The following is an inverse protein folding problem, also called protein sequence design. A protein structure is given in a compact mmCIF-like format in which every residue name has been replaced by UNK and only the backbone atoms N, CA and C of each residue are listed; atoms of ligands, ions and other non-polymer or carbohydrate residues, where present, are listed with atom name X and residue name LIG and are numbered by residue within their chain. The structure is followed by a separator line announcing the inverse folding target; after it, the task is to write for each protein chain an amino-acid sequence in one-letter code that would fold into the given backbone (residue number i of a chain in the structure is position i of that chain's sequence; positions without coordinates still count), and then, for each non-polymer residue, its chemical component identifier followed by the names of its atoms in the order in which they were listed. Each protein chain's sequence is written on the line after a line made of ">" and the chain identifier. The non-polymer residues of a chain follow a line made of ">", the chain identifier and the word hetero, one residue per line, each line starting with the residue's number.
data_IF_647930392496
#
_entry.id   IF_647930392496
#
_cell.length_a   1.000
_cell.length_b   1.000
_cell.length_c   1.000
_cell.angle_alpha   90.00
_cell.angle_beta   90.00
_cell.angle_gamma   90.00
#
_symmetry.space_group_name_H-M   'P 1'
#
loop_
_entity.id
_entity.type
_entity.pdbx_description
1 polymer ?
#
# COMPACT_ATOMS: atom_id res chain seq x y z
N UNK A 1 11.65 5.63 -14.65
CA UNK A 1 12.07 6.63 -12.98
C UNK A 1 11.42 6.41 -11.94
N UNK A 2 10.09 6.16 -11.67
CA UNK A 2 9.21 5.33 -10.47
C UNK A 2 10.39 4.13 -9.82
N UNK A 3 10.77 3.40 -10.19
CA UNK A 3 11.09 2.00 -9.80
C UNK A 3 12.57 2.65 -9.22
N UNK A 4 13.22 3.52 -9.80
CA UNK A 4 14.41 3.86 -9.26
C UNK A 4 14.23 5.00 -8.14
N UNK A 5 13.05 5.92 -7.82
CA UNK A 5 13.02 6.68 -6.79
C UNK A 5 12.24 5.47 -5.68
N UNK A 6 11.45 5.09 -6.02
CA UNK A 6 11.28 3.79 -4.71
C UNK A 6 12.79 3.07 -4.63
N UNK A 7 12.96 2.33 -4.69
CA UNK A 7 14.82 1.97 -4.94
C UNK A 7 15.38 3.18 -4.00
N UNK A 8 15.49 3.98 -4.13
CA UNK A 8 16.12 4.70 -3.22
C UNK A 8 15.66 5.41 -2.16
N UNK A 9 14.37 5.15 -1.81
CA UNK A 9 13.34 5.00 -0.79
C UNK A 9 13.84 3.70 0.20
N UNK A 10 13.77 3.00 -0.62
CA UNK A 10 14.25 1.29 -0.17
C UNK A 10 15.55 1.51 0.53
N UNK A 11 16.71 2.28 0.79
CA UNK A 11 17.93 1.79 0.99
C UNK A 11 17.79 2.59 2.70
N UNK A 12 17.14 2.55 2.78
CA UNK A 12 16.99 2.48 4.36
C UNK A 12 17.58 3.99 5.14
N UNK A 13 17.43 3.91 6.35
CA UNK A 13 17.43 5.27 6.99
C UNK A 13 19.27 5.80 6.66
N UNK A 14 19.83 4.69 7.18
CA UNK A 14 21.30 4.77 6.93
C UNK A 14 21.88 5.26 5.37
N UNK A 15 21.24 4.92 4.74
CA UNK A 15 21.83 4.90 3.37
C UNK A 15 21.08 6.44 2.81
N UNK A 16 20.43 7.01 3.22
CA UNK A 16 19.08 8.27 2.96
C UNK A 16 20.44 9.33 3.18
N UNK A 17 20.34 8.73 4.92
CA UNK A 17 21.31 9.91 5.13
C UNK A 17 22.28 10.00 4.52
N UNK A 18 23.11 8.62 4.48
CA UNK A 18 24.27 8.96 3.72
C UNK A 18 24.60 9.58 2.49
N UNK A 19 22.64 9.23 1.68
CA UNK A 19 22.56 10.21 0.09
C UNK A 19 22.57 11.30 0.59
N UNK A 20 21.94 11.90 1.56
CA UNK A 20 21.85 13.51 1.37
C UNK A 20 22.95 14.00 2.20
N UNK A 21 23.90 13.28 2.71
CA UNK A 21 25.12 14.05 3.01
C UNK A 21 25.93 14.01 1.69
N UNK A 22 26.01 13.06 0.82
CA UNK A 22 26.57 13.05 -0.23
C UNK A 22 26.43 14.33 -1.37
N UNK A 23 24.74 14.49 -1.15
CA UNK A 23 24.34 15.60 -2.32
C UNK A 23 24.81 16.98 -1.36
N UNK A 24 24.57 17.00 -0.63
CA UNK A 24 25.19 18.06 0.66
C UNK A 24 26.50 18.74 0.33
N UNK A 25 27.43 17.64 0.35
CA UNK A 25 28.88 17.59 0.75
C UNK A 25 29.20 18.14 -1.23
N UNK A 26 28.79 17.40 -2.18
CA UNK A 26 29.29 17.78 -3.58
C UNK A 26 28.33 19.15 -4.07
N UNK A 27 27.18 19.43 -3.51
CA UNK A 27 27.21 21.33 -3.71
C UNK A 27 27.53 22.05 -3.22
N UNK A 28 28.00 22.03 -2.00
CA UNK A 28 28.92 22.64 -1.62
C UNK A 28 30.72 22.90 -2.01
N UNK A 29 30.88 21.73 -2.76
CA UNK A 29 32.35 21.44 -3.31
C UNK A 29 32.13 22.31 -4.83
N UNK A 30 30.71 22.31 -5.12
CA UNK A 30 30.54 22.96 -6.71
C UNK A 30 30.62 24.08 -6.35
N UNK A 31 29.49 24.68 -5.63
CA UNK A 31 29.32 26.35 -5.20
C UNK A 31 30.94 26.96 -4.93
N UNK A 32 31.54 26.12 -4.04
CA UNK A 32 33.01 26.68 -3.96
C UNK A 32 33.68 26.75 -5.35
N UNK A 33 34.02 25.83 -6.09
CA UNK A 33 34.34 25.88 -7.28
C UNK A 33 34.22 27.07 -8.11
N UNK A 34 32.63 27.55 -8.21
CA UNK A 34 32.50 28.59 -8.61
C UNK A 34 32.36 29.93 -8.40
N UNK A 35 32.75 29.76 -7.04
CA UNK A 35 32.33 31.47 -6.23
C UNK A 35 33.79 31.67 -5.95
N UNK A 36 34.44 32.97 -6.43
CA UNK A 36 35.92 33.46 -6.00
C UNK A 36 35.49 34.43 -5.12
N UNK A 37 34.60 34.34 -4.82
CA UNK A 37 34.63 35.93 -3.27
C UNK A 37 35.61 35.37 -2.47
N UNK A 38 35.96 36.92 -1.70
CA UNK A 38 36.89 36.80 -0.43
C UNK A 38 35.63 37.04 0.79
N UNK A 39 34.52 36.66 1.06
CA UNK A 39 33.48 36.53 2.02
C UNK A 39 34.70 36.24 3.25
N UNK A 40 34.05 37.03 4.30
CA UNK A 40 34.54 36.84 5.66
C UNK A 40 33.21 36.92 6.82
N UNK A 41 33.10 35.84 7.26
CA UNK A 41 31.71 35.18 8.41
C UNK A 41 32.32 35.75 9.40
N UNK A 42 31.29 36.23 10.53
CA UNK A 42 31.68 36.13 11.87
C UNK A 42 31.20 35.05 12.97
N UNK A 43 31.46 34.40 13.73
CA UNK A 43 31.31 33.64 14.27
C UNK A 43 29.62 33.52 14.77
N UNK A 44 28.73 34.81 15.21
CA UNK A 44 27.68 34.46 15.13
C UNK A 44 26.50 34.23 13.99
N UNK A 45 27.17 34.66 12.74
CA UNK A 45 26.55 35.04 11.61
C UNK A 45 26.28 33.50 10.97
N UNK A 46 27.78 33.20 10.71
CA UNK A 46 27.81 31.71 10.82
C UNK A 46 27.33 30.63 11.60
N UNK A 47 26.98 30.71 12.92
CA UNK A 47 26.10 29.75 13.94
C UNK A 47 24.46 30.41 13.40
N UNK A 48 24.21 31.78 12.95
CA UNK A 48 22.78 31.64 12.15
C UNK A 48 22.73 30.67 11.32
N UNK A 49 23.51 31.07 10.03
CA UNK A 49 23.34 30.33 8.79
C UNK A 49 23.27 28.49 8.90
N UNK A 50 23.76 28.10 9.74
CA UNK A 50 24.20 26.77 10.14
C UNK A 50 22.73 26.31 10.60
N UNK A 51 22.35 27.44 11.28
CA UNK A 51 20.62 26.74 12.08
C UNK A 51 19.41 26.70 11.20
N UNK A 52 19.87 28.02 9.99
CA UNK A 52 19.06 28.15 9.52
C UNK A 52 19.18 27.41 8.21
N UNK A 53 20.78 26.57 8.21
CA UNK A 53 20.68 25.06 7.02
C UNK A 53 20.17 23.98 7.31
N UNK A 54 20.49 23.62 9.03
CA UNK A 54 19.55 22.44 9.88
C UNK A 54 17.73 23.02 9.61
N UNK A 55 17.38 23.95 9.82
CA UNK A 55 16.02 24.17 9.25
C UNK A 55 15.22 23.84 8.32
N UNK A 56 16.14 23.99 7.01
CA UNK A 56 16.37 23.83 5.75
C UNK A 56 15.96 22.77 5.70
N UNK A 57 17.28 21.82 5.68
CA UNK A 57 17.12 20.45 5.79
C UNK A 57 15.61 19.69 6.85
N UNK A 58 15.35 20.14 7.76
CA UNK A 58 14.08 19.52 8.51
C UNK A 58 12.93 19.62 7.61
N UNK A 59 12.92 21.20 6.90
CA UNK A 59 11.44 21.24 6.05
C UNK A 59 11.74 20.45 4.84
N UNK A 60 12.24 19.99 4.20
CA UNK A 60 12.77 19.13 3.71
C UNK A 60 12.15 17.39 3.55
N UNK A 61 12.10 17.34 5.07
CA UNK A 61 11.49 15.97 5.54
C UNK A 61 9.46 16.08 5.02
N UNK A 62 9.44 17.46 4.87
CA UNK A 62 7.38 17.83 4.77
C UNK A 62 7.31 16.99 3.58
N UNK A 63 7.97 16.82 2.75
CA UNK A 63 7.70 15.93 1.39
C UNK A 63 7.58 14.71 1.53
N UNK A 64 8.24 14.11 2.78
CA UNK A 64 7.59 12.80 2.78
C UNK A 64 6.18 12.29 2.72
N UNK A 65 5.73 13.40 3.71
CA UNK A 65 4.16 13.04 3.74
C UNK A 65 3.58 13.28 2.76
N UNK A 66 4.23 13.47 1.41
CA UNK A 66 3.40 13.58 0.14
C UNK A 66 3.95 12.09 -0.05
N UNK A 67 4.43 11.14 0.02
CA UNK A 67 5.07 9.86 -0.34
C UNK A 67 4.17 9.09 -0.85
N UNK A 68 3.03 8.76 -0.40
CA UNK A 68 1.91 8.01 -0.27
C UNK A 68 1.01 8.30 -1.33
N UNK A 69 0.49 9.83 -1.81
CA UNK A 69 -0.09 9.93 -2.62
C UNK A 69 0.56 10.02 -3.72
N UNK A 70 1.64 9.93 -3.95
CA UNK A 70 3.11 10.26 -5.13
C UNK A 70 2.96 8.59 -5.62
N UNK A 71 3.00 7.69 -4.68
CA UNK A 71 2.84 6.41 -5.37
C UNK A 71 1.77 5.89 -5.69
N UNK A 72 0.24 6.95 -5.56
CA UNK A 72 -1.00 6.40 -5.66
C UNK A 72 -1.10 6.78 -6.97
N UNK A 73 -0.47 7.81 -7.57
CA UNK A 73 -0.71 9.03 -8.88
C UNK A 73 0.63 9.08 -9.46
N UNK A 74 1.78 8.00 -9.66
CA UNK A 74 2.46 8.06 -10.21
C UNK A 74 3.41 8.90 -10.50
N UNK A 75 3.49 9.93 -9.50
CA UNK A 75 4.64 11.29 -9.37
C UNK A 75 5.95 10.54 -8.31
N UNK A 76 6.46 9.46 -7.89
CA UNK A 76 6.94 9.69 -6.75
C UNK A 76 8.47 9.63 -7.12
N UNK A 77 8.89 9.39 -8.35
CA UNK A 77 10.19 10.39 -8.75
C UNK A 77 10.05 11.46 -8.99
N UNK A 78 8.91 12.59 -8.95
CA UNK A 78 9.15 14.23 -9.07
C UNK A 78 9.07 14.48 -7.15
N UNK A 79 8.77 13.83 -6.33
CA UNK A 79 9.00 13.88 -4.90
C UNK A 79 10.35 13.96 -4.37
N UNK A 80 10.90 12.28 -4.53
CA UNK A 80 12.33 12.16 -4.74
C UNK A 80 12.96 13.40 -5.40
N UNK A 81 12.99 13.62 -6.29
CA UNK A 81 13.90 14.52 -6.96
C UNK A 81 13.67 15.52 -6.08
N UNK A 82 12.68 16.20 -5.38
CA UNK A 82 12.40 17.60 -4.74
C UNK A 82 13.13 17.61 -3.80
N UNK A 83 12.53 16.27 -3.10
CA UNK A 83 13.38 15.90 -1.72
C UNK A 83 15.07 15.95 -1.57
N UNK A 84 15.75 15.67 -2.36
CA UNK A 84 17.66 15.44 -2.71
C UNK A 84 17.52 16.64 -3.69
N UNK A 85 17.14 17.45 -4.47
CA UNK A 85 16.93 18.61 -5.34
C UNK A 85 17.14 19.94 -4.30
N UNK A 86 16.29 19.73 -3.58
CA UNK A 86 16.28 20.72 -2.53
C UNK A 86 17.37 20.74 -1.65
N UNK A 87 18.30 19.70 -1.60
CA UNK A 87 19.62 19.75 -0.55
C UNK A 87 20.40 21.05 -1.51
N UNK A 88 20.48 20.61 -2.91
CA UNK A 88 21.34 21.21 -3.19
C UNK A 88 21.76 22.66 -3.36
N UNK A 89 20.88 23.43 -3.27
CA UNK A 89 20.82 25.15 -2.36
C UNK A 89 21.17 25.18 -1.12
N UNK A 90 21.35 24.03 -0.19
CA UNK A 90 20.98 24.53 1.17
C UNK A 90 22.61 24.08 1.40
N UNK A 91 23.09 22.65 0.81
CA UNK A 91 24.26 22.62 0.89
C UNK A 91 25.60 23.61 0.18
N UNK A 92 25.06 23.91 -1.15
CA UNK A 92 25.48 25.33 -1.56
C UNK A 92 25.67 26.95 -0.48
N UNK A 93 24.63 26.77 0.04
CA UNK A 93 24.68 27.69 1.23
C UNK A 93 25.94 27.52 2.57
N UNK A 94 25.55 26.47 2.96
CA UNK A 94 26.22 25.68 3.94
C UNK A 94 28.06 25.71 3.58
N UNK A 95 28.36 25.63 2.31
CA UNK A 95 29.62 25.39 1.65
C UNK A 95 30.16 26.61 1.68
N UNK A 96 29.16 27.97 1.18
CA UNK A 96 30.24 29.44 1.40
C UNK A 96 29.79 29.99 2.45
N UNK A 97 29.29 29.28 3.40
CA UNK A 97 29.21 30.15 4.91
C UNK A 97 30.51 29.61 5.46
N UNK A 98 30.87 28.04 5.05
CA UNK A 98 31.52 27.37 6.06
C UNK A 98 32.87 27.90 5.29
N UNK A 99 33.47 27.94 4.15
CA UNK A 99 34.58 28.51 3.34
C UNK A 99 34.86 30.01 3.86
N UNK A 100 33.64 31.38 4.05
CA UNK A 100 33.84 32.28 4.25
C UNK A 100 34.39 32.20 5.90
N UNK A 101 33.89 31.34 6.56
CA UNK A 101 34.05 31.47 7.87
C UNK A 101 35.56 31.07 8.58
N UNK A 102 36.01 30.09 7.82
CA UNK A 102 37.20 29.34 7.24
C UNK A 102 38.14 30.76 6.69
N UNK A 103 37.62 31.26 5.82
CA UNK A 103 38.69 32.57 5.35
C UNK A 103 38.99 33.47 6.34
N UNK A 104 37.63 34.33 7.57
CA UNK A 104 37.88 34.92 8.49
C UNK A 104 38.92 34.25 9.62
N UNK A 105 38.64 32.89 10.28
CA UNK A 105 39.30 32.43 11.38
C UNK A 105 40.74 31.83 10.50
N UNK A 106 40.99 31.45 9.45
CA UNK A 106 42.43 30.91 9.82
C UNK A 106 43.09 31.57 8.63
N UNK A 107 42.51 32.53 7.13
CA UNK A 107 42.73 33.35 6.40
C UNK A 107 43.09 32.59 5.11
N UNK A 108 41.70 31.52 4.81
CA UNK A 108 42.11 30.37 3.63
C UNK A 108 40.73 29.67 3.73
N UNK A 109 39.93 29.65 2.66
CA UNK A 109 38.80 29.17 2.23
C UNK A 109 38.97 27.52 2.39
N UNK A 110 40.47 26.64 2.22
CA UNK A 110 40.25 25.34 1.89
C UNK A 110 39.95 24.21 3.31
N UNK A 111 39.88 24.95 4.37
CA UNK A 111 38.99 23.89 5.63
C UNK A 111 37.60 24.15 5.96
N UNK A 112 36.69 24.53 4.35
CA UNK A 112 35.39 24.27 4.55
C UNK A 112 34.90 23.47 4.41
N UNK A 113 35.40 22.13 4.72
CA UNK A 113 34.83 20.74 4.76
C UNK A 113 34.59 20.73 6.02
N UNK A 114 35.26 21.04 7.14
CA UNK A 114 35.13 20.51 8.22
C UNK A 114 34.00 21.30 9.06
N UNK A 115 33.18 21.98 8.32
CA UNK A 115 31.50 22.15 8.29
C UNK A 115 30.50 21.09 8.59
N UNK A 116 30.90 19.61 7.38
CA UNK A 116 30.81 18.39 7.19
C UNK A 116 30.84 17.34 8.53
N UNK A 117 31.79 17.63 8.78
CA UNK A 117 32.37 16.58 10.11
C UNK A 117 31.79 17.10 11.67
N UNK A 118 30.63 17.21 12.32
CA UNK A 118 30.39 17.12 13.43
C UNK A 118 31.00 17.71 14.30
N UNK A 119 32.09 16.69 14.79
CA UNK A 119 33.09 17.69 15.68
C UNK A 119 34.04 18.48 15.17
N UNK A 120 34.81 18.45 13.82
CA UNK A 120 35.08 19.45 13.03
C UNK A 120 34.49 21.14 12.85
N UNK A 121 33.10 21.22 13.04
CA UNK A 121 32.59 21.91 12.69
C UNK A 121 32.46 22.83 14.08
N UNK A 122 32.78 22.23 15.23
CA UNK A 122 32.98 23.32 16.63
C UNK A 122 33.90 23.98 16.44
N UNK A 123 35.01 23.41 15.76
CA UNK A 123 36.45 23.95 15.67
C UNK A 123 36.40 25.18 14.75
N UNK A 124 35.69 25.18 13.78
CA UNK A 124 35.66 26.14 13.12
C UNK A 124 34.49 26.91 13.42
N UNK A 125 33.48 26.56 14.35
CA UNK A 125 32.78 27.72 14.80
C UNK A 125 33.93 28.13 15.82
N UNK A 126 34.21 27.69 16.78
CA UNK A 126 34.81 28.31 18.27
C UNK A 126 36.28 28.64 17.81
N UNK A 127 36.78 28.67 16.45
CA UNK A 127 38.19 29.83 16.24
C UNK A 127 37.87 31.09 16.55
N UNK A 128 39.17 31.73 16.77
CA UNK A 128 39.32 32.96 16.98
C UNK A 128 38.90 34.04 15.40
N UNK A 129 38.34 34.76 15.12
CA UNK A 129 38.30 35.72 13.97
C UNK A 129 39.75 36.25 14.18
N UNK A 130 40.71 36.04 12.37
CA UNK A 130 42.08 37.19 12.37
C UNK A 130 41.75 38.53 12.08
N UNK A 131 40.30 39.03 12.15
CA UNK A 131 40.34 40.69 12.19
C UNK A 131 40.00 41.28 13.68
N UNK A 132 40.25 42.71 14.11
CA UNK A 132 40.22 43.04 15.26
C UNK A 132 39.36 43.00 15.30
N UNK A 133 38.49 42.60 16.77
CA UNK A 133 37.07 43.01 17.05
C UNK A 133 36.90 44.22 17.06
N UNK A 134 35.98 44.68 16.84
CA UNK A 134 35.47 46.47 16.96
C UNK A 134 34.76 45.96 18.37
N UNK A 135 34.96 46.74 19.37
CA UNK A 135 34.50 46.72 20.48
C UNK A 135 33.84 47.68 20.62
N UNK A 136 32.09 47.33 21.26
CA UNK A 136 30.84 47.88 21.67
C UNK A 136 29.79 47.04 22.41
N UNK A 137 28.84 48.00 22.80
CA UNK A 137 27.57 47.41 23.47
C UNK A 137 26.94 46.36 22.19
N UNK A 138 26.38 47.50 21.02
CA UNK A 138 25.62 47.19 19.77
C UNK A 138 26.21 46.36 19.19
N UNK A 139 27.34 45.50 19.30
CA UNK A 139 28.08 44.18 18.83
C UNK A 139 27.61 42.90 19.73
N UNK A 140 27.68 43.32 21.05
CA UNK A 140 27.35 41.96 21.73
C UNK A 140 25.84 41.88 21.81
N UNK A 141 25.16 42.61 21.77
CA UNK A 141 23.63 42.87 21.42
C UNK A 141 23.39 42.02 20.16
N UNK A 142 23.76 42.80 19.27
CA UNK A 142 24.37 41.83 17.59
C UNK A 142 24.45 39.91 17.88
N UNK A 143 25.64 40.11 18.57
CA UNK A 143 25.72 38.79 18.63
C UNK A 143 24.94 37.80 19.10
N UNK A 144 24.45 38.39 20.21
CA UNK A 144 23.30 38.01 21.55
C UNK A 144 22.01 37.32 20.73
N UNK A 145 21.68 38.47 19.78
CA UNK A 145 20.43 38.45 18.88
C UNK A 145 20.70 37.04 17.73
N UNK A 146 21.88 37.19 16.83
CA UNK A 146 21.84 36.30 16.12
C UNK A 146 22.15 34.62 16.76
N UNK A 147 23.08 34.52 17.83
CA UNK A 147 23.04 33.43 18.78
C UNK A 147 21.40 32.68 18.93
N UNK A 148 20.76 33.20 19.50
CA UNK A 148 19.54 32.94 19.99
C UNK A 148 18.48 32.42 18.67
N UNK A 149 18.87 33.27 17.88
CA UNK A 149 18.28 33.11 16.54
C UNK A 149 18.24 31.90 15.93
N UNK A 150 19.90 31.76 15.94
CA UNK A 150 20.33 30.12 15.60
C UNK A 150 20.08 28.96 16.21
N UNK A 151 19.73 29.29 17.57
CA UNK A 151 19.16 28.13 18.61
C UNK A 151 17.87 28.50 18.07
N UNK A 152 17.09 29.35 18.41
CA UNK A 152 15.87 29.07 17.74
C UNK A 152 15.41 28.00 16.48
N UNK A 153 16.49 28.46 15.17
CA UNK A 153 15.98 27.93 13.98
C UNK A 153 16.53 26.14 14.50
N UNK A 154 17.29 25.77 14.98
CA UNK A 154 17.57 24.85 15.22
C UNK A 154 16.45 23.55 16.16
N UNK A 155 16.25 24.56 16.94
CA UNK A 155 14.82 23.99 17.61
C UNK A 155 13.82 24.28 17.02
N UNK A 156 13.42 24.66 15.97
CA UNK A 156 12.40 24.84 15.11
C UNK A 156 12.64 23.09 14.60
N UNK A 157 13.82 23.15 13.59
CA UNK A 157 14.15 21.85 13.06
C UNK A 157 13.91 21.21 13.55
N UNK A 158 14.16 20.55 14.66
CA UNK A 158 13.70 19.21 15.21
C UNK A 158 12.33 19.19 15.84
N UNK A 159 11.59 20.30 15.97
CA UNK A 159 10.33 20.16 16.31
C UNK A 159 9.41 19.90 14.58
N UNK A 160 9.93 20.56 13.84
CA UNK A 160 9.58 19.86 12.37
C UNK A 160 9.76 18.54 12.11
N UNK A 161 10.66 18.22 12.42
CA UNK A 161 11.24 16.46 11.62
C UNK A 161 10.39 15.88 12.93
N UNK A 162 10.26 15.91 14.60
CA UNK A 162 9.71 15.43 15.07
C UNK A 162 8.00 15.05 14.52
N UNK A 163 7.42 16.29 14.07
CA UNK A 163 6.45 16.54 13.69
C UNK A 163 6.03 15.78 12.19
N UNK A 164 6.68 15.90 11.57
CA UNK A 164 6.79 15.12 10.18
C UNK A 164 6.57 13.51 10.86
N UNK A 165 7.90 13.03 11.26
CA UNK A 165 7.78 11.35 12.11
C UNK A 165 6.42 11.33 12.37
N UNK A 166 5.67 11.46 13.44
CA UNK A 166 4.54 11.83 13.78
C UNK A 166 3.33 11.22 13.21
N UNK A 167 3.36 12.43 11.34
CA UNK A 167 2.34 12.45 10.99
C UNK A 167 2.93 11.04 9.56
N UNK A 168 4.16 10.73 9.89
CA UNK A 168 4.69 9.44 9.12
C UNK A 168 3.99 8.40 9.49
N UNK A 169 4.25 8.11 10.65
CA UNK A 169 4.01 7.26 11.48
C UNK A 169 2.49 7.16 11.31
N UNK A 170 1.00 8.15 11.40
CA UNK A 170 -0.22 7.96 11.71
C UNK A 170 -0.64 7.37 10.20
N UNK A 171 -0.05 7.88 9.35
CA UNK A 171 -0.33 7.80 7.39
C UNK A 171 -0.15 6.54 7.56
N UNK A 172 1.09 5.47 7.81
CA UNK A 172 1.50 4.57 7.90
C UNK A 172 0.43 3.92 8.06
N UNK A 173 -0.01 3.74 8.98
CA UNK A 173 -0.96 2.84 9.88
C UNK A 173 -2.51 3.05 8.62
N UNK A 174 -2.86 4.30 8.20
CA UNK A 174 -3.45 4.15 6.99
C UNK A 174 -3.44 3.82 5.83
N UNK A 175 -2.07 3.45 5.58
CA UNK A 175 -1.16 2.87 4.09
C UNK A 175 -1.66 1.28 4.41
N UNK A 176 -1.58 0.68 5.70
CA UNK A 176 -2.10 -0.33 5.09
C UNK A 176 -3.05 -1.44 4.94
N UNK A 177 -4.29 -0.38 5.32
CA UNK A 177 -5.51 -0.35 4.68
C UNK A 177 -6.10 -0.09 3.12
N UNK A 178 -5.00 0.22 2.86
CA UNK A 178 -5.01 1.03 1.35
C UNK A 178 -4.87 0.22 0.08
N UNK A 179 -5.80 -0.44 -0.68
CA UNK A 179 -5.77 -1.41 -1.66
C UNK A 179 -5.03 -0.92 -2.78
N UNK A 180 -5.30 0.35 -3.01
CA UNK A 180 -4.49 0.83 -4.36
C UNK A 180 -2.98 1.12 -4.20
N UNK A 181 -2.91 1.61 -2.72
CA UNK A 181 -1.45 1.61 -2.17
C UNK A 181 -0.46 0.40 -2.14
N UNK A 182 -0.66 -0.64 -1.86
CA UNK A 182 -0.41 -1.88 -1.54
C UNK A 182 -0.70 -2.32 -2.58
N UNK A 183 -1.35 -2.95 -3.91
CA UNK A 183 -0.81 -3.07 -5.47
C UNK A 183 0.40 -1.84 -6.06
N UNK A 184 0.30 -0.86 -5.93
CA UNK A 184 1.69 -0.27 -6.29
C UNK A 184 2.64 -0.35 -5.79
N UNK A 185 2.71 -0.61 -4.72
CA UNK A 185 4.10 -1.07 -3.69
C UNK A 185 4.17 -2.69 -4.14
N UNK A 186 3.41 -3.34 -4.20
CA UNK A 186 3.66 -4.54 -5.09
C UNK A 186 4.56 -5.24 -6.46
N UNK A 187 3.81 -3.86 -7.25
CA UNK A 187 4.09 -3.44 -8.72
C UNK A 187 5.88 -3.11 -8.40
N UNK A 188 6.21 -2.17 -7.64
CA UNK A 188 7.40 -1.52 -7.92
C UNK A 188 8.60 -2.34 -7.23
N UNK A 189 8.08 -3.00 -5.78
CA UNK A 189 9.06 -4.22 -5.58
C UNK A 189 9.26 -5.49 -6.73
N UNK A 190 8.45 -6.26 -7.57
CA UNK A 190 8.57 -6.90 -8.33
C UNK A 190 9.30 -6.69 -9.73
N UNK A 191 8.94 -5.18 -10.04
CA UNK A 191 9.94 -4.39 -10.91
C UNK A 191 11.28 -3.87 -10.22
N UNK A 192 11.63 -3.90 -9.05
CA UNK A 192 13.16 -4.12 -8.71
C UNK A 192 13.64 -5.04 -8.33
N UNK A 193 13.17 -5.94 -7.51
CA UNK A 193 13.58 -7.56 -7.36
C UNK A 193 13.58 -8.26 -8.15
N UNK A 194 12.30 -8.43 -8.67
CA UNK A 194 11.53 -9.62 -9.76
C UNK A 194 10.93 -10.58 -9.09
N UNK A 195 9.80 -10.71 -9.61
CA UNK A 195 8.72 -11.77 -9.08
C UNK A 195 9.20 -12.90 -8.21
N UNK A 196 9.76 -13.65 -8.90
CA UNK A 196 10.56 -14.64 -7.39
C UNK A 196 11.20 -14.05 -5.99
N UNK A 197 11.64 -13.15 -6.02
CA UNK A 197 12.26 -12.52 -4.74
C UNK A 197 11.29 -12.03 -3.94
N UNK A 198 10.50 -11.21 -4.20
CA UNK A 198 9.21 -10.03 -4.03
C UNK A 198 8.26 -11.42 -3.51
N UNK A 199 7.99 -12.79 -4.42
CA UNK A 199 7.43 -14.03 -4.01
C UNK A 199 7.55 -14.60 -2.46
N UNK A 200 9.58 -14.42 -2.46
CA UNK A 200 10.25 -14.96 -1.36
C UNK A 200 9.86 -14.78 0.03
N UNK A 201 10.21 -12.90 0.09
CA UNK A 201 9.57 -11.89 0.75
C UNK A 201 8.44 -11.99 1.50
N UNK A 202 7.36 -11.78 0.55
CA UNK A 202 5.72 -12.27 1.23
C UNK A 202 6.15 -13.82 1.97
N UNK A 203 6.35 -14.83 1.18
CA UNK A 203 6.51 -15.95 1.80
C UNK A 203 6.68 -15.80 3.24
N UNK A 204 8.05 -15.52 3.28
CA UNK A 204 8.62 -15.22 4.89
C UNK A 204 8.00 -14.73 5.83
N UNK A 205 6.88 -13.43 5.22
CA UNK A 205 6.30 -12.65 6.12
C UNK A 205 4.89 -13.55 6.35
N UNK A 206 4.66 -14.62 6.17
CA UNK A 206 3.42 -15.58 6.51
C UNK A 206 3.90 -16.45 7.82
N UNK A 207 2.91 -16.02 8.78
CA UNK A 207 3.66 -16.89 9.72
C UNK A 207 3.10 -18.40 9.66
N UNK A 208 4.10 -19.41 9.83
CA UNK A 208 3.24 -21.06 9.75
C UNK A 208 4.42 -21.50 10.96
N UNK A 209 3.81 -22.78 11.41
CA UNK A 209 2.46 -23.15 11.11
C UNK A 209 1.12 -21.89 11.65
N UNK A 210 0.30 -22.15 10.72
CA UNK A 210 -1.27 -21.27 11.64
C UNK A 210 -2.21 -22.52 11.06
N UNK A 211 -3.20 -22.99 11.93
CA UNK A 211 -4.38 -23.10 12.30
C UNK A 211 -5.55 -22.08 11.90
N UNK A 212 -5.87 -22.59 10.45
CA UNK A 212 -7.20 -21.92 9.89
C UNK A 212 -8.60 -22.26 10.53
N UNK A 213 -8.92 -23.48 10.30
CA UNK A 213 -10.22 -24.35 11.06
C UNK A 213 -9.97 -25.05 11.76
N UNK A 214 -11.51 -26.23 12.59
CA UNK A 214 -11.32 -26.86 13.15
C UNK A 214 -9.92 -27.92 12.59
N UNK A 215 -10.18 -28.43 10.99
CA UNK A 215 -9.68 -29.35 10.62
C UNK A 215 -8.33 -28.92 9.36
N UNK A 216 -8.71 -27.73 8.95
CA UNK A 216 -7.07 -27.32 8.28
C UNK A 216 -5.76 -26.34 8.55
N UNK A 217 -4.97 -26.87 8.35
CA UNK A 217 -3.82 -26.06 9.10
C UNK A 217 -2.71 -25.35 8.25
N UNK A 218 -2.53 -24.32 8.04
CA UNK A 218 -1.17 -24.28 6.95
C UNK A 218 -0.15 -24.19 7.58
N UNK A 219 0.89 -25.36 6.84
CA UNK A 219 1.84 -25.37 7.19
C UNK A 219 3.51 -25.31 7.14
N UNK A 220 3.19 -24.76 5.70
CA UNK A 220 4.03 -24.14 4.53
C UNK A 220 3.62 -23.22 3.66
N UNK A 221 4.29 -22.27 3.32
CA UNK A 221 4.45 -21.19 2.35
C UNK A 221 5.42 -21.20 1.51
N UNK A 222 5.90 -22.05 0.12
CA UNK A 222 6.58 -21.90 -0.23
C UNK A 222 6.55 -21.33 -1.65
N UNK A 223 8.26 -21.09 -2.62
CA UNK A 223 7.85 -20.32 -3.66
C UNK A 223 8.79 -21.64 -4.36
N UNK A 224 8.58 -21.46 -5.59
CA UNK A 224 9.06 -22.34 -6.63
C UNK A 224 8.88 -21.62 -7.74
N UNK A 225 9.94 -20.29 -8.74
CA UNK A 225 9.71 -19.51 -9.73
C UNK A 225 8.64 -18.47 -9.76
N UNK A 226 7.58 -18.28 -10.21
CA UNK A 226 6.67 -18.09 -10.41
C UNK A 226 5.07 -18.36 -9.58
N UNK A 227 5.49 -19.64 -9.06
CA UNK A 227 4.87 -20.23 -8.31
C UNK A 227 4.52 -19.42 -6.60
N UNK A 228 3.64 -19.32 -5.51
CA UNK A 228 3.50 -19.06 -4.55
C UNK A 228 2.38 -20.29 -4.44
N UNK A 229 2.93 -20.57 -3.20
CA UNK A 229 2.47 -22.28 -3.16
C UNK A 229 2.16 -22.31 -1.80
N UNK A 230 0.61 -22.37 -0.76
CA UNK A 230 0.85 -22.56 0.35
C UNK A 230 0.42 -24.15 0.25
N UNK A 231 0.52 -24.61 1.46
CA UNK A 231 0.64 -26.07 1.82
C UNK A 231 0.02 -26.06 3.31
N UNK A 232 -1.23 -26.54 2.83
CA UNK A 232 -2.24 -26.96 3.80
C UNK A 232 -2.11 -28.18 4.11
N UNK A 233 -2.71 -28.53 5.50
CA UNK A 233 -2.56 -30.15 6.22
C UNK A 233 -4.01 -29.79 6.86
N UNK A 234 -4.82 -31.71 5.98
CA UNK A 234 -6.18 -31.78 6.19
C UNK A 234 -6.29 -32.77 7.31
N UNK A 235 -6.75 -32.50 8.81
CA UNK A 235 -6.91 -33.63 9.24
C UNK A 235 -7.88 -34.65 9.57
N UNK A 236 -8.75 -33.99 8.07
CA UNK A 236 -10.19 -34.76 7.94
C UNK A 236 -10.08 -35.75 6.91
N UNK A 237 -10.10 -37.34 7.48
CA UNK A 237 -9.58 -38.23 6.81
C UNK A 237 -11.04 -37.94 5.53
N UNK A 238 -12.46 -37.75 5.42
CA UNK A 238 -13.30 -37.80 4.80
C UNK A 238 -13.32 -36.33 3.76
N UNK A 239 -12.09 -35.58 3.95
CA UNK A 239 -12.31 -34.43 3.03
C UNK A 239 -12.59 -35.10 1.92
N UNK A 240 -13.52 -33.93 0.94
CA UNK A 240 -13.79 -34.16 -0.33
C UNK A 240 -13.72 -33.03 -1.39
N UNK A 241 -12.50 -33.06 -2.09
CA UNK A 241 -12.35 -31.81 -3.12
C UNK A 241 -12.75 -32.30 -4.57
N UNK A 242 -14.36 -32.14 -4.42
CA UNK A 242 -15.41 -32.17 -5.51
C UNK A 242 -14.61 -31.15 -6.67
N UNK A 243 -14.95 -31.17 -7.96
CA UNK A 243 -15.57 -30.46 -8.78
C UNK A 243 -15.69 -28.57 -8.37
N UNK A 244 -16.93 -28.90 -7.61
CA UNK A 244 -17.92 -28.11 -7.34
C UNK A 244 -16.88 -27.32 -6.17
N UNK A 245 -16.19 -27.64 -5.12
CA UNK A 245 -14.90 -27.42 -4.61
C UNK A 245 -13.96 -26.60 -5.26
N UNK A 246 -13.59 -27.03 -6.26
CA UNK A 246 -12.39 -26.72 -7.19
C UNK A 246 -12.94 -24.82 -7.63
N UNK A 247 -14.07 -25.23 -7.75
CA UNK A 247 -15.29 -24.17 -8.78
C UNK A 247 -15.07 -23.14 -7.45
N UNK A 248 -15.39 -23.31 -6.42
CA UNK A 248 -15.71 -22.35 -5.37
C UNK A 248 -13.98 -21.73 -4.95
N UNK A 249 -13.21 -22.42 -4.56
CA UNK A 249 -11.39 -21.88 -4.22
C UNK A 249 -11.01 -21.43 -5.63
N UNK A 250 -11.57 -21.60 -7.06
CA UNK A 250 -10.77 -20.57 -7.96
C UNK A 250 -11.40 -19.32 -7.96
N UNK A 251 -12.78 -19.38 -7.67
CA UNK A 251 -13.64 -17.89 -7.76
C UNK A 251 -12.99 -16.94 -6.53
N UNK A 252 -12.91 -17.98 -5.60
CA UNK A 252 -12.47 -16.79 -4.27
C UNK A 252 -10.94 -16.70 -4.42
N UNK A 253 -9.96 -17.54 -5.01
CA UNK A 253 -8.85 -17.03 -5.31
C UNK A 253 -8.62 -15.92 -6.08
N UNK A 254 -9.04 -16.28 -7.70
CA UNK A 254 -9.21 -15.21 -8.47
C UNK A 254 -10.35 -13.57 -8.17
N UNK A 255 -10.98 -13.59 -7.06
CA UNK A 255 -11.35 -12.62 -6.27
C UNK A 255 -10.97 -11.86 -5.16
N UNK A 256 -9.89 -12.98 -4.63
CA UNK A 256 -9.34 -12.26 -3.45
C UNK A 256 -8.44 -11.10 -3.59
N UNK A 257 -8.27 -10.32 -2.85
CA UNK A 257 -7.56 -8.95 -3.10
C UNK A 257 -5.47 -9.51 -2.98
N UNK A 258 -5.96 -10.12 -2.04
CA UNK A 258 -4.33 -10.77 -1.40
C UNK A 258 -3.57 -11.98 -3.12
N UNK A 259 -4.18 -12.88 -3.43
CA UNK A 259 -4.06 -13.32 -4.54
C UNK A 259 -3.98 -12.43 -5.77
N UNK A 260 -5.18 -11.61 -6.17
CA UNK A 260 -5.35 -11.18 -7.60
C UNK A 260 -4.21 -10.12 -7.70
N UNK A 261 -3.81 -9.38 -6.67
CA UNK A 261 -2.44 -8.98 -6.76
C UNK A 261 -1.08 -9.50 -7.39
N UNK A 262 -0.77 -10.58 -6.92
CA UNK A 262 0.24 -11.39 -7.34
C UNK A 262 -0.15 -12.23 -8.84
N UNK A 263 -1.86 -12.70 -8.75
CA UNK A 263 -1.93 -13.33 -10.15
C UNK A 263 -2.15 -12.11 -11.29
N UNK A 264 -2.15 -11.21 -10.75
CA UNK A 264 -2.36 -9.95 -12.02
C UNK A 264 -0.73 -9.70 -12.60
N UNK A 265 0.09 -9.84 -11.92
CA UNK A 265 1.50 -9.45 -11.57
C UNK A 265 2.33 -10.97 -12.77
N UNK A 266 1.46 -11.86 -12.44
CA UNK A 266 1.58 -13.06 -13.18
C UNK A 266 1.97 -14.33 -12.66
N UNK A 267 1.92 -14.26 -11.36
CA UNK A 267 2.29 -15.23 -10.34
C UNK A 267 1.32 -16.79 -9.97
N UNK A 268 1.26 -17.83 -10.55
CA UNK A 268 0.83 -18.73 -9.83
C UNK A 268 0.24 -19.12 -8.60
N UNK A 269 -0.90 -18.88 -7.95
CA UNK A 269 -1.10 -19.02 -6.85
C UNK A 269 -1.58 -20.88 -6.36
N UNK A 270 -0.66 -21.20 -5.52
CA UNK A 270 -0.90 -23.13 -5.86
C UNK A 270 -1.35 -22.93 -3.89
N UNK A 271 -2.51 -23.97 -4.07
CA UNK A 271 -2.81 -24.33 -2.86
C UNK A 271 -2.77 -25.92 -2.79
N UNK A 272 -1.93 -26.55 -2.15
CA UNK A 272 -1.30 -28.04 -1.94
C UNK A 272 -2.22 -28.46 -0.71
N UNK A 273 -2.97 -29.53 -0.72
CA UNK A 273 -3.55 -30.43 0.35
C UNK A 273 -3.29 -31.67 0.67
N UNK A 274 -2.87 -31.73 2.01
CA UNK A 274 -1.99 -32.66 1.77
C UNK A 274 -2.51 -33.20 3.60
N UNK A 275 -2.58 -34.79 3.67
CA UNK A 275 -2.96 -35.63 5.04
C UNK A 275 -1.97 -35.17 6.07
N UNK A 276 -2.02 -35.63 7.51
CA UNK A 276 -1.20 -35.47 8.34
C UNK A 276 -0.36 -36.29 7.89
N UNK A 277 -0.25 -37.51 7.45
CA UNK A 277 1.08 -38.57 6.95
C UNK A 277 1.78 -38.12 5.90
N UNK A 278 1.20 -36.92 5.25
CA UNK A 278 2.17 -35.90 4.04
C UNK A 278 1.46 -36.05 2.67
N UNK A 279 0.23 -37.23 3.02
CA UNK A 279 0.01 -37.79 1.23
C UNK A 279 -0.66 -36.58 0.66
N UNK A 280 -0.38 -36.24 -0.64
CA UNK A 280 -1.52 -35.61 -1.12
C UNK A 280 -2.76 -35.73 -1.51
N UNK A 281 -3.72 -35.23 -1.16
CA UNK A 281 -5.09 -35.05 -1.35
C UNK A 281 -5.58 -34.51 -2.40
N UNK A 282 -5.34 -32.91 -2.44
CA UNK A 282 -5.18 -32.52 -3.81
C UNK A 282 -4.27 -31.13 -3.63
N UNK A 283 -4.65 -30.56 -5.01
CA UNK A 283 -3.89 -29.27 -5.75
C UNK A 283 -4.72 -28.76 -6.07
N UNK A 284 -4.92 -27.22 -6.31
CA UNK A 284 -5.51 -26.45 -7.02
C UNK A 284 -4.41 -24.96 -7.26
N UNK A 285 -3.92 -24.92 -8.68
CA UNK A 285 -3.45 -23.93 -9.43
C UNK A 285 -3.98 -22.57 -9.94
N UNK A 286 -3.80 -21.45 -9.64
CA UNK A 286 -4.67 -20.53 -10.28
C UNK A 286 -3.33 -19.50 -10.57
N UNK A 287 -3.66 -19.00 -11.86
CA UNK A 287 -2.79 -18.00 -12.76
C UNK A 287 -3.73 -17.60 -13.16
N UNK A 288 -3.77 -16.24 -14.04
CA UNK A 288 -4.11 -15.27 -14.83
C UNK A 288 -4.79 -16.11 -15.74
N UNK A 289 -4.40 -16.81 -16.74
CA UNK A 289 -5.21 -17.50 -17.61
C UNK A 289 -6.34 -18.15 -17.27
N UNK A 290 -6.03 -19.10 -15.78
CA UNK A 290 -6.58 -20.11 -15.02
C UNK A 290 -8.69 -19.17 -14.70
N UNK A 291 -8.07 -17.75 -14.08
CA UNK A 291 -9.29 -16.87 -14.01
C UNK A 291 -9.78 -16.41 -14.93
N UNK A 292 -9.50 -16.20 -15.78
CA UNK A 292 -10.02 -15.49 -17.33
C UNK A 292 -10.91 -16.91 -18.25
N UNK A 293 -9.82 -18.01 -17.85
CA UNK A 293 -11.04 -19.13 -18.62
C UNK A 293 -12.07 -19.51 -17.94
N UNK A 294 -12.03 -19.70 -16.34
CA UNK A 294 -12.94 -19.61 -15.48
C UNK A 294 -14.03 -18.82 -15.60
N UNK A 295 -13.97 -17.31 -15.64
CA UNK A 295 -14.71 -16.56 -15.48
C UNK A 295 -15.60 -16.46 -16.82
N UNK A 296 -15.24 -16.62 -17.91
CA UNK A 296 -16.06 -16.66 -19.10
C UNK A 296 -17.01 -18.15 -19.47
N UNK A 297 -16.31 -19.73 -18.75
CA UNK A 297 -16.58 -20.74 -18.94
C UNK A 297 -17.75 -20.56 -17.64
N UNK A 298 -17.83 -19.91 -16.35
CA UNK A 298 -18.95 -20.01 -15.51
C UNK A 298 -19.75 -18.63 -16.25
N UNK A 299 -19.87 -17.95 -16.67
CA UNK A 299 -20.95 -16.58 -16.88
C UNK A 299 -21.91 -17.38 -18.27
N UNK A 300 -20.92 -18.07 -19.34
CA UNK A 300 -21.84 -18.54 -19.95
C UNK A 300 -22.81 -19.97 -19.35
N UNK A 301 -22.05 -20.69 -18.71
CA UNK A 301 -22.67 -21.69 -17.72
C UNK A 301 -24.22 -20.95 -16.69
N UNK A 302 -23.63 -19.74 -16.05
CA UNK A 302 -24.92 -18.85 -15.70
C UNK A 302 -25.92 -18.44 -16.59
N UNK A 303 -25.72 -18.11 -17.57
CA UNK A 303 -26.39 -17.70 -18.86
C UNK A 303 -27.18 -18.86 -19.39
N UNK A 304 -26.77 -20.06 -19.79
CA UNK A 304 -27.29 -21.02 -20.38
C UNK A 304 -27.97 -21.71 -19.24
N UNK A 305 -27.79 -22.19 -17.61
CA UNK A 305 -28.36 -21.89 -16.86
C UNK A 305 -29.66 -21.25 -17.09
N UNK A 306 -29.87 -20.25 -16.39
CA UNK A 306 -30.89 -18.97 -16.71
C UNK A 306 -31.93 -19.47 -18.20
N UNK A 307 -31.12 -19.57 -19.54
CA UNK A 307 -31.52 -20.26 -20.24
C UNK A 307 -33.08 -21.10 -20.10
N UNK A 308 -32.22 -22.12 -19.73
CA UNK A 308 -32.50 -23.54 -19.73
C UNK A 308 -34.17 -23.18 -18.57
N UNK A 309 -34.02 -22.72 -17.65
CA UNK A 309 -35.29 -22.13 -16.84
C UNK A 309 -36.48 -21.65 -17.84
N UNK A 310 -37.55 -22.51 -17.63
CA UNK A 310 -38.34 -22.03 -19.07
C UNK A 310 -39.57 -22.18 -17.81
N UNK A 311 -40.40 -20.90 -18.46
CA UNK A 311 -41.60 -20.78 -17.90
C UNK A 311 -42.86 -20.31 -18.89
N UNK A 312 -43.86 -20.41 -18.50
CA UNK A 312 -44.66 -20.09 -17.04
C UNK A 312 -44.30 -21.56 -16.39
N UNK A 313 -44.07 -21.76 -15.46
CA UNK A 313 -43.49 -22.58 -14.58
C UNK A 313 -44.90 -22.45 -12.99
N UNK A 314 -45.41 -23.36 -12.39
CA UNK A 314 -46.32 -22.60 -11.71
C UNK A 314 -45.29 -23.57 -10.03
N UNK A 315 -45.36 -22.23 -9.54
CA UNK A 315 -44.65 -22.99 -8.03
C UNK A 315 -45.72 -23.50 -7.22
N UNK A 316 -46.68 -22.64 -6.82
CA UNK A 316 -48.15 -22.51 -5.62
C UNK A 316 -48.87 -22.28 -6.03
N UNK A 317 -49.86 -22.36 -5.40
CA UNK A 317 -51.19 -21.49 -5.93
C UNK A 317 -51.64 -20.27 -5.61
N UNK A 318 -50.63 -19.69 -5.48
CA UNK A 318 -50.50 -18.05 -5.82
C UNK A 318 -49.03 -18.00 -6.65
N UNK A 319 -48.01 -18.53 -6.67
CA UNK A 319 -46.92 -17.97 -7.43
C UNK A 319 -46.60 -18.95 -8.49
N UNK A 320 -46.46 -17.96 -9.63
CA UNK A 320 -45.78 -18.60 -10.96
C UNK A 320 -44.23 -18.28 -11.63
N UNK A 321 -43.57 -19.21 -11.81
CA UNK A 321 -41.72 -18.54 -12.32
C UNK A 321 -42.43 -18.26 -13.94
N UNK A 322 -41.65 -17.24 -14.13
CA UNK A 322 -41.79 -16.54 -15.28
C UNK A 322 -40.68 -17.10 -16.47
N UNK A 323 -39.44 -16.81 -15.60
CA UNK A 323 -38.31 -17.27 -16.18
C UNK A 323 -37.00 -17.02 -15.21
N UNK A 324 -35.79 -16.67 -15.80
CA UNK A 324 -34.67 -16.43 -15.42
C UNK A 324 -33.64 -15.25 -16.26
N UNK A 325 -33.23 -14.98 -15.38
CA UNK A 325 -31.58 -14.24 -16.06
C UNK A 325 -30.54 -13.91 -15.35
N UNK A 326 -29.14 -13.93 -16.33
CA UNK A 326 -27.98 -13.63 -15.64
C UNK A 326 -27.38 -12.72 -15.87
N UNK A 327 -26.97 -11.10 -15.69
CA UNK A 327 -26.36 -10.16 -15.82
C UNK A 327 -25.34 -9.72 -14.79
N UNK A 328 -24.20 -9.21 -14.62
CA UNK A 328 -23.25 -8.68 -14.12
C UNK A 328 -23.12 -9.20 -12.93
N UNK A 329 -23.12 -10.34 -12.62
CA UNK A 329 -22.96 -11.71 -11.22
C UNK A 329 -24.43 -11.64 -10.94
N UNK A 330 -25.59 -11.01 -11.15
CA UNK A 330 -26.69 -10.95 -10.72
C UNK A 330 -27.54 -12.56 -11.82
N UNK A 331 -27.60 -13.25 -10.53
CA UNK A 331 -28.68 -14.57 -11.62
C UNK A 331 -30.63 -14.00 -10.55
N UNK A 332 -31.09 -14.08 -11.50
CA UNK A 332 -32.64 -12.92 -11.09
C UNK A 332 -33.88 -14.06 -11.84
N UNK A 333 -34.99 -14.45 -11.03
CA UNK A 333 -35.83 -15.31 -11.05
C UNK A 333 -37.39 -14.07 -11.02
N UNK A 334 -37.81 -14.04 -12.13
CA UNK A 334 -39.02 -13.33 -12.71
C UNK A 334 -40.32 -14.32 -12.03
N UNK A 335 -40.76 -14.01 -11.36
CA UNK A 335 -42.23 -14.34 -10.56
C UNK A 335 -43.46 -13.37 -10.84
N UNK A 336 -44.66 -13.98 -11.64
CA UNK A 336 -45.70 -13.77 -11.23
C UNK A 336 -46.67 -13.92 -9.64
N UNK A 337 -47.09 -13.06 -9.13
CA UNK A 337 -48.29 -13.64 -7.82
C UNK A 337 -49.73 -13.41 -8.49
N UNK A 338 -50.32 -14.11 -8.10
CA UNK A 338 -51.88 -13.99 -8.78
C UNK A 338 -52.72 -13.10 -7.36
N UNK A 339 -52.00 -12.72 -6.25
CA UNK A 339 -52.87 -12.22 -5.15
C UNK A 339 -51.73 -11.22 -4.91
N UNK A 340 -51.87 -9.89 -4.67
CA UNK A 340 -51.31 -8.93 -3.83
C UNK A 340 -50.74 -9.37 -2.86
N UNK A 341 -49.16 -9.64 -2.21
CA UNK A 341 -49.04 -9.88 -1.14
C UNK A 341 -49.56 -8.45 -0.23
N UNK A 342 -50.31 -9.02 1.19
CA UNK A 342 -50.86 -7.70 2.18
C UNK A 342 -50.01 -7.29 2.89
N UNK A 343 -48.70 -7.59 3.15
CA UNK A 343 -47.95 -7.32 3.93
C UNK A 343 -46.46 -7.07 3.25
N UNK A 344 -45.57 -6.22 3.71
CA UNK A 344 -44.19 -6.18 3.57
C UNK A 344 -43.33 -6.96 4.20
N UNK A 345 -43.80 -7.72 5.80
CA UNK A 345 -43.05 -8.80 5.91
C UNK A 345 -42.77 -9.99 4.73
N UNK A 346 -43.37 -10.20 3.86
CA UNK A 346 -43.40 -11.18 2.52
C UNK A 346 -42.05 -10.97 2.06
N UNK A 347 -41.01 -10.00 2.14
CA UNK A 347 -39.68 -9.71 1.49
C UNK A 347 -39.14 -10.76 2.27
N UNK A 348 -38.76 -10.37 3.87
CA UNK A 348 -38.00 -10.78 4.67
C UNK A 348 -38.54 -12.35 5.12
N UNK A 349 -39.90 -12.77 4.71
CA UNK A 349 -40.27 -14.11 4.73
C UNK A 349 -39.47 -15.11 3.63
N UNK A 350 -39.29 -14.16 1.96
CA UNK A 350 -38.34 -14.69 0.93
C UNK A 350 -37.23 -14.74 1.51
N UNK A 351 -37.05 -13.72 2.10
CA UNK A 351 -35.21 -13.98 1.99
C UNK A 351 -34.52 -14.99 3.07
N UNK A 352 -35.31 -15.10 4.13
CA UNK A 352 -34.89 -16.10 4.93
C UNK A 352 -35.30 -17.48 4.28
N UNK A 353 -35.91 -17.46 3.58
CA UNK A 353 -36.30 -19.09 3.08
C UNK A 353 -35.45 -19.25 1.77
N UNK A 354 -34.86 -17.98 1.16
CA UNK A 354 -33.92 -18.32 -0.04
C UNK A 354 -32.39 -18.60 0.97
N UNK A 355 -32.05 -17.56 1.67
CA UNK A 355 -30.85 -18.46 2.29
C UNK A 355 -30.97 -19.72 2.67
N UNK A 356 -31.96 -20.47 3.02
CA UNK A 356 -31.64 -21.65 3.56
C UNK A 356 -32.04 -22.79 2.20
N UNK A 357 -32.20 -22.16 1.12
CA UNK A 357 -32.64 -23.43 0.16
C UNK A 357 -30.79 -23.44 -0.15
N UNK A 358 -30.82 -25.00 -0.63
CA UNK A 358 -29.21 -25.31 -1.02
C UNK A 358 -28.64 -25.01 -2.15
N UNK A 359 -29.69 -25.26 -2.99
CA UNK A 359 -29.24 -24.55 -4.71
C UNK A 359 -28.94 -22.67 -4.52
N UNK A 360 -29.23 -22.25 -3.76
CA UNK A 360 -29.01 -20.48 -3.47
C UNK A 360 -27.80 -20.47 -2.59
N UNK A 361 -27.93 -21.46 -1.80
CA UNK A 361 -26.10 -21.58 -0.88
C UNK A 361 -25.18 -21.75 -1.83
N UNK A 362 -25.25 -22.80 -2.67
CA UNK A 362 -24.17 -23.12 -3.87
C UNK A 362 -24.18 -22.31 -5.04
N UNK A 363 -24.83 -20.93 -5.11
CA UNK A 363 -24.73 -20.02 -5.76
C UNK A 363 -24.06 -19.09 -5.04
N UNK A 364 -24.44 -19.08 -3.90
CA UNK A 364 -24.04 -17.79 -3.21
C UNK A 364 -22.60 -18.00 -2.52
N UNK A 365 -22.20 -19.45 -2.73
CA UNK A 365 -20.52 -20.06 -2.14
C UNK A 365 -19.60 -19.72 -3.60
N UNK A 366 -20.37 -19.37 -4.70
CA UNK A 366 -19.32 -18.76 -5.80
C UNK A 366 -19.74 -16.80 -5.47
N UNK A 367 -20.06 -16.48 -5.17
CA UNK A 367 -20.24 -15.02 -4.62
C UNK A 367 -21.24 -14.68 -5.64
N UNK A 368 -22.16 -15.13 -6.43
CA UNK A 368 -23.18 -15.13 -6.89
C UNK A 368 -24.57 -14.00 -5.91
N UNK A 369 -24.71 -12.77 -6.07
CA UNK A 369 -26.06 -12.41 -6.28
C UNK A 369 -27.38 -13.19 -6.51
N UNK A 370 -28.75 -13.14 -6.12
CA UNK A 370 -29.83 -14.18 -6.63
C UNK A 370 -30.97 -13.13 -5.88
N UNK A 371 -31.32 -12.99 -7.02
CA UNK A 371 -32.42 -11.03 -7.37
C UNK A 371 -33.83 -12.22 -7.55
N UNK A 372 -34.95 -12.02 -7.12
CA UNK A 372 -36.31 -12.18 -7.24
C UNK A 372 -37.02 -11.28 -7.53
N UNK A 373 -38.03 -11.22 -9.16
CA UNK A 373 -38.39 -9.55 -9.36
C UNK A 373 -39.74 -10.15 -9.39
N UNK A 374 -40.63 -9.76 -8.64
CA UNK A 374 -42.03 -9.94 -8.70
C UNK A 374 -43.00 -9.04 -9.16
N UNK A 375 -44.02 -9.56 -10.36
CA UNK A 375 -45.04 -8.70 -10.67
C UNK A 375 -46.67 -9.07 -10.21
N UNK A 376 -47.38 -8.41 -10.42
CA UNK A 376 -48.95 -9.40 -10.69
C UNK A 376 -48.94 -10.10 -11.74
N UNK A 377 -50.32 -10.24 -12.37
CA UNK A 377 -50.33 -11.32 -13.60
C UNK A 377 -50.61 -10.19 -14.95
N UNK A 378 -51.01 -8.68 -14.41
CA UNK A 378 -50.78 -7.74 -15.35
C UNK A 378 -49.61 -6.99 -15.81
N UNK A 379 -48.55 -7.87 -14.82
CA UNK A 379 -47.39 -7.16 -15.25
C UNK A 379 -47.23 -5.85 -14.01
N UNK A 380 -48.00 -5.38 -12.84
CA UNK A 380 -47.56 -4.61 -12.38
C UNK A 380 -46.75 -5.29 -11.24
N UNK A 381 -45.85 -3.85 -11.01
CA UNK A 381 -44.58 -4.18 -9.88
C UNK A 381 -44.79 -4.50 -8.26
N UNK A 382 -45.00 -5.88 -7.90
CA UNK A 382 -44.93 -5.97 -6.43
C UNK A 382 -43.73 -5.53 -5.89
N UNK A 383 -42.56 -6.11 -6.04
CA UNK A 383 -41.16 -5.56 -5.59
C UNK A 383 -40.30 -6.50 -5.85
N UNK A 384 -38.84 -6.34 -5.24
CA UNK A 384 -37.85 -7.65 -5.48
C UNK A 384 -37.36 -7.74 -4.22
N UNK A 385 -36.70 -9.01 -4.10
CA UNK A 385 -35.99 -10.14 -3.11
C UNK A 385 -34.48 -9.84 -3.84
N UNK A 386 -33.26 -9.54 -2.67
CA UNK A 386 -31.64 -9.63 -3.26
C UNK A 386 -31.74 -10.23 -2.34
N UNK A 387 -30.96 -11.54 -2.56
CA UNK A 387 -29.58 -12.55 -0.75
C UNK A 387 -28.39 -12.55 -2.25
N UNK A 388 -27.59 -12.49 -0.89
CA UNK A 388 -26.12 -13.01 -1.04
C UNK A 388 -25.62 -13.25 0.18
N UNK A 389 -24.18 -13.64 0.26
CA UNK A 389 -23.64 -14.80 0.90
C UNK A 389 -23.63 -13.20 2.18
N UNK A 390 -23.09 -11.99 2.03
CA UNK A 390 -23.23 -11.29 2.63
C UNK A 390 -24.60 -11.03 3.99
N UNK A 391 -26.18 -11.00 3.45
CA UNK A 391 -27.45 -10.87 3.38
C UNK A 391 -27.68 -12.06 4.43
N UNK A 392 -27.21 -13.52 3.74
CA UNK A 392 -28.05 -14.42 4.88
C UNK A 392 -27.04 -14.96 5.77
N UNK A 393 -26.00 -14.20 6.30
CA UNK A 393 -25.19 -14.31 7.10
C UNK A 393 -24.15 -15.70 6.96
N UNK A 394 -24.21 -15.90 6.04
CA UNK A 394 -23.20 -17.35 5.58
C UNK A 394 -21.74 -16.37 5.06
N UNK A 395 -21.12 -16.10 6.14
CA UNK A 395 -19.73 -16.00 6.46
C UNK A 395 -19.15 -17.20 5.56
N UNK A 396 -18.90 -16.34 4.70
CA UNK A 396 -17.94 -17.92 3.37
C UNK A 396 -16.77 -18.70 4.09
N UNK A 397 -17.37 -19.37 5.09
CA UNK A 397 -16.13 -19.80 6.22
C UNK A 397 -14.78 -19.04 6.20
N UNK A 398 -14.46 -18.41 7.01
CA UNK A 398 -13.54 -17.67 7.44
C UNK A 398 -12.44 -18.47 7.62
#
# INVERSE_FOLDING_TARGET
>A
MEALAYRILQIGELGSLALAWAVLFVSAAAALAFTKYELKLSRPAYFLITGLSFLLCAMTSLFALGIQDAIKNDYLAAIVALSYGSLIPIGALAGISAAARSNDAYGTRDKWFLSFVPFANLALLFAASLERPESGIPRVVRSIVLVTLGVLMMGAAEGVSRWVERQAAQAADGAQNDAQLQDKVIRYEVQNNGLEASLKEAAEAIPVPAKLDAITSLKAVEVDKETFRYVYEISDKNANFSSSWQDIMTNRWCKSPDFKAMIDLGATVEGKYVSQDGQQLASLRVSTALCEQWRSQFQKAMEDAANAIKGPTKLDEVTTLMGADYKDGTFSYYYTFALLPRDPAWKEYMKNRWCQTDQFKAMMAVDLDIRGVYTTETNAPIGEVLVNSRICGTSALN
#
